data_IF_728620835332
#
_entry.id   IF_728620835332
#
_cell.length_a   1.000
_cell.length_b   1.000
_cell.length_c   1.000
_cell.angle_alpha   90.00
_cell.angle_beta   90.00
_cell.angle_gamma   90.00
#
_symmetry.space_group_name_H-M   'P 1'
#
loop_
_entity.id
_entity.type
_entity.pdbx_description
1 polymer ?
#
# COMPACT_ATOMS: atom_id res chain seq x y z
N UNK A 1 -19.31 -15.05 9.21
CA UNK A 1 -18.20 -14.06 8.94
C UNK A 1 -18.57 -13.34 7.76
N UNK A 2 -18.11 -11.88 8.89
CA UNK A 2 -18.31 -10.65 8.15
C UNK A 2 -18.02 -10.56 6.64
N UNK A 3 -18.39 -10.34 5.98
CA UNK A 3 -17.67 -9.53 4.42
C UNK A 3 -16.91 -8.42 4.44
N UNK A 4 -16.60 -8.48 5.40
CA UNK A 4 -15.66 -6.46 5.04
C UNK A 4 -14.36 -7.06 4.34
N UNK A 5 -14.02 -6.23 4.11
CA UNK A 5 -12.24 -5.76 3.37
C UNK A 5 -12.09 -4.15 3.43
N UNK A 6 -10.55 -4.48 4.01
CA UNK A 6 -9.54 -3.14 3.99
C UNK A 6 -8.96 -3.20 2.52
N UNK A 7 -9.46 -1.66 2.86
CA UNK A 7 -8.56 -0.70 1.63
C UNK A 7 -7.48 -0.23 2.16
N UNK A 8 -6.04 -0.33 1.89
CA UNK A 8 -4.97 0.12 2.09
C UNK A 8 -4.47 1.48 0.88
N UNK A 9 -4.41 2.60 1.22
CA UNK A 9 -4.05 3.45 0.56
C UNK A 9 -3.05 3.91 1.19
N UNK A 10 -1.91 4.49 0.06
CA UNK A 10 -0.71 5.00 0.57
C UNK A 10 -0.73 6.53 -0.20
N UNK A 11 -0.70 7.89 0.08
CA UNK A 11 -0.42 8.77 -0.69
C UNK A 11 0.41 9.86 -0.08
N UNK A 12 1.05 10.69 -1.07
CA UNK A 12 1.87 12.09 -0.59
C UNK A 12 1.47 13.21 -1.24
N UNK A 13 0.63 13.34 -2.69
CA UNK A 13 0.18 14.18 -3.58
C UNK A 13 -1.28 14.11 -3.58
N UNK A 14 -1.84 14.84 -5.06
CA UNK A 14 -3.29 15.34 -4.73
C UNK A 14 -4.15 14.78 -4.20
N UNK A 15 -4.63 15.44 -2.95
CA UNK A 15 -5.59 15.09 -2.02
C UNK A 15 -6.93 14.98 -2.84
N UNK A 16 -7.16 15.83 -3.86
CA UNK A 16 -8.08 15.75 -4.75
C UNK A 16 -8.99 14.35 -5.10
N UNK A 17 -7.64 14.06 -5.94
CA UNK A 17 -7.55 12.01 -6.14
C UNK A 17 -7.58 11.38 -5.49
N UNK A 18 -7.03 11.68 -4.40
CA UNK A 18 -6.75 10.73 -3.30
C UNK A 18 -8.63 10.78 -2.48
N UNK A 19 -9.15 11.72 -2.84
CA UNK A 19 -10.63 12.04 -2.33
C UNK A 19 -11.86 11.52 -3.39
N UNK A 20 -11.25 11.63 -4.56
CA UNK A 20 -12.41 11.05 -5.74
C UNK A 20 -12.16 9.30 -5.34
N UNK A 21 -10.84 8.50 -4.62
CA UNK A 21 -10.64 7.44 -5.31
C UNK A 21 -11.36 6.53 -3.54
N UNK A 22 -11.64 7.64 -2.51
CA UNK A 22 -12.14 7.21 -1.72
C UNK A 22 -13.68 6.79 -1.64
N UNK A 23 -14.37 7.85 -2.58
CA UNK A 23 -15.82 7.73 -2.85
C UNK A 23 -15.96 6.88 -3.52
N UNK A 24 -15.33 7.01 -4.43
CA UNK A 24 -15.61 5.72 -5.42
C UNK A 24 -15.17 4.30 -4.92
N UNK A 25 -14.94 4.32 -3.78
CA UNK A 25 -14.94 3.07 -3.06
C UNK A 25 -16.05 3.08 -1.52
N UNK A 26 -16.56 3.70 -1.72
CA UNK A 26 -17.77 4.21 -0.78
C UNK A 26 -18.74 3.12 -0.37
N UNK A 27 -18.62 1.96 0.18
CA UNK A 27 -19.27 1.21 0.30
C UNK A 27 -19.35 0.48 1.85
N UNK A 28 -20.59 -0.31 2.31
CA UNK A 28 -20.79 -0.75 3.09
C UNK A 28 -19.66 -2.10 4.25
N UNK A 29 -19.22 -2.51 2.77
CA UNK A 29 -18.15 -3.81 2.91
C UNK A 29 -16.64 -3.37 3.08
N UNK A 30 -16.86 -2.09 2.80
CA UNK A 30 -15.13 -1.33 2.91
C UNK A 30 -14.95 -0.69 3.43
N UNK A 31 -13.82 -0.66 4.46
CA UNK A 31 -13.43 0.21 5.06
C UNK A 31 -11.85 0.77 4.56
N UNK A 32 -11.61 2.36 4.53
CA UNK A 32 -10.41 2.71 3.77
C UNK A 32 -9.30 2.80 4.90
N UNK A 33 -7.90 2.50 4.86
CA UNK A 33 -7.16 3.01 6.00
C UNK A 33 -6.12 3.86 5.17
N UNK A 34 -5.49 4.57 5.54
CA UNK A 34 -4.69 5.82 4.88
C UNK A 34 -3.30 5.94 5.62
N UNK A 35 -2.57 5.98 5.00
CA UNK A 35 -1.31 6.30 5.34
C UNK A 35 -0.79 7.63 4.05
N UNK A 36 -0.63 8.86 5.05
CA UNK A 36 -0.19 10.18 4.30
C UNK A 36 1.15 9.94 4.59
N UNK A 37 2.12 10.23 3.80
CA UNK A 37 3.74 10.32 3.66
C UNK A 37 3.85 10.89 4.73
N UNK A 38 5.01 10.50 6.06
CA UNK A 38 5.15 11.35 6.54
C UNK A 38 5.95 12.83 6.25
N UNK A 39 6.13 13.26 5.08
CA UNK A 39 6.99 14.55 4.60
C UNK A 39 6.02 15.86 3.93
N UNK A 40 4.63 15.22 4.34
CA UNK A 40 3.42 16.27 3.06
C UNK A 40 2.72 16.17 4.76
N UNK A 41 1.78 17.26 5.15
CA UNK A 41 1.06 17.77 5.67
C UNK A 41 -0.34 16.66 5.47
N UNK A 42 -0.95 15.75 6.10
CA UNK A 42 -2.14 15.20 6.37
C UNK A 42 -3.48 16.01 6.29
N UNK A 43 -3.53 17.13 6.88
CA UNK A 43 -4.55 18.22 6.84
C UNK A 43 -5.52 17.99 5.19
N UNK A 44 -4.39 18.52 4.59
CA UNK A 44 -5.28 18.89 2.79
C UNK A 44 -6.35 17.38 2.83
N UNK A 45 -5.74 15.83 2.67
CA UNK A 45 -6.12 15.29 2.62
C UNK A 45 -7.63 14.50 3.43
N UNK A 46 -7.28 14.78 4.52
CA UNK A 46 -8.47 14.98 5.63
C UNK A 46 -9.55 16.02 5.52
N UNK A 47 -9.46 16.65 4.82
CA UNK A 47 -10.36 17.97 4.43
C UNK A 47 -10.87 18.00 3.32
N UNK A 48 -10.44 17.04 2.21
CA UNK A 48 -10.75 16.78 0.90
C UNK A 48 -11.79 15.24 1.15
N UNK A 49 -12.07 14.92 2.46
CA UNK A 49 -12.61 13.68 2.60
C UNK A 49 -14.14 14.58 3.65
N UNK A 50 -15.00 14.62 2.88
CA UNK A 50 -16.38 14.47 3.56
C UNK A 50 -16.18 14.00 4.98
N UNK A 51 -17.02 13.98 5.78
CA UNK A 51 -17.25 13.19 7.27
C UNK A 51 -17.06 12.01 7.01
N UNK A 52 -15.78 11.03 7.37
CA UNK A 52 -16.38 9.48 6.32
C UNK A 52 -16.06 9.03 7.97
N UNK A 53 -16.62 7.90 8.51
CA UNK A 53 -16.21 7.58 9.72
C UNK A 53 -15.65 5.57 9.46
N UNK A 54 -15.58 5.66 8.13
CA UNK A 54 -14.90 4.28 7.60
C UNK A 54 -13.33 4.21 6.76
N UNK A 55 -13.08 6.03 7.23
CA UNK A 55 -11.88 6.29 6.45
C UNK A 55 -10.39 6.66 8.02
N UNK A 56 -9.90 5.49 7.89
CA UNK A 56 -8.98 5.29 9.20
C UNK A 56 -7.50 5.89 8.77
N UNK A 57 -7.12 7.22 9.52
CA UNK A 57 -5.96 7.43 8.73
C UNK A 57 -4.63 7.30 10.09
N UNK A 58 -3.31 6.83 9.22
CA UNK A 58 -1.98 6.18 9.96
C UNK A 58 -1.66 7.27 11.46
N UNK A 59 -2.04 7.06 12.66
CA UNK A 59 -1.49 8.07 13.38
C UNK A 59 -0.43 8.88 13.31
N UNK A 60 -0.10 9.87 13.39
CA UNK A 60 0.77 11.04 13.26
C UNK A 60 2.04 10.57 12.79
N UNK A 61 2.25 10.12 14.41
CA UNK A 61 3.98 9.43 14.83
C UNK A 61 3.91 8.39 14.42
N UNK A 62 3.07 7.89 13.65
CA UNK A 62 3.34 6.31 12.97
C UNK A 62 3.57 6.53 11.27
N UNK A 63 3.18 7.82 10.84
CA UNK A 63 3.36 7.76 9.36
C UNK A 63 4.87 7.61 9.39
N UNK A 64 5.72 7.00 8.20
CA UNK A 64 7.10 6.97 7.82
C UNK A 64 7.11 8.04 6.61
N UNK A 65 8.55 8.27 6.11
CA UNK A 65 8.76 9.11 5.05
C UNK A 65 8.47 8.11 3.86
N UNK A 66 8.25 7.83 3.02
CA UNK A 66 8.07 6.96 1.96
C UNK A 66 9.22 7.17 1.22
N UNK A 67 10.23 6.29 0.46
CA UNK A 67 11.12 6.49 -0.21
C UNK A 67 10.52 5.75 -1.57
N UNK A 68 10.29 5.33 -2.82
CA UNK A 68 10.10 4.39 -3.72
C UNK A 68 11.05 3.71 -4.23
N UNK A 69 10.63 2.64 -4.18
CA UNK A 69 11.62 1.22 -4.20
C UNK A 69 12.30 0.62 -2.89
N UNK A 70 12.23 1.48 -1.74
CA UNK A 70 12.54 1.69 -0.69
C UNK A 70 12.22 0.07 0.47
N UNK A 71 12.62 0.42 1.57
CA UNK A 71 11.65 -0.73 2.72
C UNK A 71 10.67 0.24 3.52
N UNK A 72 10.62 1.38 3.41
CA UNK A 72 9.59 2.88 3.80
C UNK A 72 8.14 1.93 3.32
N UNK A 73 8.61 2.07 1.80
CA UNK A 73 6.90 1.21 1.12
C UNK A 73 6.39 -0.01 1.81
N UNK A 74 7.18 -0.86 2.16
CA UNK A 74 6.41 -1.48 3.38
C UNK A 74 6.07 -1.22 4.93
N UNK A 75 7.28 -0.70 5.37
CA UNK A 75 6.94 -0.21 6.47
C UNK A 75 5.75 0.69 6.64
N UNK A 76 5.25 1.69 5.45
CA UNK A 76 3.47 2.70 5.49
C UNK A 76 2.85 1.41 5.55
N UNK A 77 3.15 -0.14 4.66
CA UNK A 77 2.24 -1.32 4.69
C UNK A 77 1.64 -1.38 6.04
N UNK A 78 2.58 -1.77 6.69
CA UNK A 78 2.88 -2.91 8.18
C UNK A 78 2.19 -1.41 9.05
N UNK A 79 2.22 -0.08 9.04
CA UNK A 79 1.71 0.70 9.80
C UNK A 79 0.11 0.55 9.32
N UNK A 80 -0.42 0.80 7.96
CA UNK A 80 -1.53 0.31 7.54
C UNK A 80 -2.69 -1.08 8.13
N UNK A 81 -1.90 -2.10 8.11
CA UNK A 81 -1.84 -2.93 8.69
C UNK A 81 -2.33 -3.39 9.86
N UNK A 82 -1.65 -2.92 10.99
CA UNK A 82 -1.35 -2.64 12.34
C UNK A 82 -2.91 -1.27 12.57
N UNK A 83 -3.03 -0.40 12.02
CA UNK A 83 -4.34 0.57 12.52
C UNK A 83 -5.54 -0.45 11.90
N UNK A 84 -5.10 -1.10 10.87
CA UNK A 84 -6.68 -1.92 10.75
C UNK A 84 -6.73 -3.38 11.57
N UNK A 85 -5.57 -3.68 12.32
CA UNK A 85 -5.34 -4.79 13.23
C UNK A 85 -6.35 -4.46 14.52
N UNK A 86 -5.83 -2.84 14.77
CA UNK A 86 -6.66 -2.45 16.17
C UNK A 86 -8.01 -2.33 16.04
N UNK A 87 -8.94 -1.86 15.05
CA UNK A 87 -9.90 -2.46 14.97
C UNK A 87 -11.01 -3.06 15.38
N UNK A 88 -10.19 -4.30 15.66
CA UNK A 88 -10.58 -5.57 16.13
C UNK A 88 -11.64 -6.24 15.00
N UNK A 89 -11.42 -5.87 13.21
CA UNK A 89 -12.68 -5.86 12.41
C UNK A 89 -11.81 -7.27 11.48
N UNK A 90 -12.65 -8.50 11.51
CA UNK A 90 -11.89 -9.70 11.00
C UNK A 90 -12.65 -8.87 9.37
N UNK A 91 -11.36 -8.96 8.27
CA UNK A 91 -11.08 -8.64 7.08
C UNK A 91 -11.10 -10.03 6.43
N UNK A 92 -11.59 -10.02 5.36
CA UNK A 92 -12.39 -11.18 4.35
C UNK A 92 -10.75 -10.82 2.94
N UNK A 93 -10.35 -9.33 3.07
CA UNK A 93 -9.47 -9.11 2.19
C UNK A 93 -8.74 -7.75 2.70
N UNK A 94 -7.67 -7.67 1.96
CA UNK A 94 -6.85 -6.53 2.36
C UNK A 94 -6.15 -6.47 0.58
N UNK A 95 -6.55 -5.09 0.58
CA UNK A 95 -6.21 -4.54 -0.70
C UNK A 95 -5.52 -3.42 -0.69
N UNK A 96 -4.35 -3.36 -1.26
CA UNK A 96 -2.94 -2.01 -1.22
C UNK A 96 -3.49 -1.35 -2.55
N UNK A 97 -3.48 0.00 -2.85
CA UNK A 97 -3.70 0.48 -3.83
C UNK A 97 -3.00 1.97 -3.47
N UNK A 98 -2.31 2.87 -4.46
CA UNK A 98 -1.71 4.34 -4.38
C UNK A 98 -3.20 4.91 -4.41
N UNK A 99 -2.53 6.86 -3.26
CA UNK A 99 -3.75 7.44 -3.93
C UNK A 99 -4.11 8.74 -4.95
N UNK A 100 -3.43 7.80 -6.16
CA UNK A 100 -3.69 8.07 -7.75
C UNK A 100 -4.13 7.06 -8.36
N UNK A 101 -4.82 5.90 -7.83
CA UNK A 101 -5.55 4.77 -8.38
C UNK A 101 -6.92 5.00 -8.63
N UNK A 102 -7.76 4.65 -9.73
CA UNK A 102 -8.81 4.96 -10.02
C UNK A 102 -9.69 3.51 -9.71
N UNK A 103 -10.80 3.29 -10.13
CA UNK A 103 -11.42 2.21 -10.27
C UNK A 103 -11.91 1.85 -11.74
N UNK A 104 -11.49 0.89 -11.96
CA UNK A 104 -11.73 0.69 -13.53
C UNK A 104 -13.26 -0.05 -13.52
N UNK A 105 -13.76 -0.54 -12.51
CA UNK A 105 -15.11 -1.55 -12.04
C UNK A 105 -15.74 -0.67 -11.53
N UNK A 106 -16.95 -1.20 -11.19
CA UNK A 106 -18.00 -0.58 -9.86
C UNK A 106 -17.48 -1.48 -8.98
N UNK A 107 -18.00 -0.76 -7.54
CA UNK A 107 -17.85 -1.03 -6.62
C UNK A 107 -18.41 -2.63 -6.01
N UNK A 108 -20.31 -2.82 -6.32
CA UNK A 108 -20.36 -4.71 -6.67
C UNK A 108 -19.59 -5.57 -7.66
N UNK A 109 -19.07 -5.06 -8.22
CA UNK A 109 -18.25 -5.70 -9.47
C UNK A 109 -17.09 -6.25 -8.73
N UNK A 110 -16.81 -5.37 -8.20
CA UNK A 110 -14.96 -5.43 -7.64
C UNK A 110 -15.89 -6.41 -6.01
N UNK A 111 -16.75 -6.25 -5.44
CA UNK A 111 -16.96 -7.19 -4.16
C UNK A 111 -16.95 -8.84 -5.00
N UNK A 112 -18.06 -8.68 -5.68
CA UNK A 112 -17.80 -9.99 -6.72
C UNK A 112 -16.58 -11.18 -6.88
N UNK A 113 -15.80 -10.15 -7.34
CA UNK A 113 -14.77 -10.73 -7.50
C UNK A 113 -13.31 -10.72 -6.47
N UNK A 114 -14.05 -10.31 -4.67
CA UNK A 114 -13.31 -10.52 -3.90
C UNK A 114 -14.14 -11.84 -2.68
N UNK A 115 -15.03 -12.23 -3.60
CA UNK A 115 -15.92 -13.32 -2.69
C UNK A 115 -15.94 -14.51 -2.91
N UNK A 116 -14.71 -14.46 -4.62
CA UNK A 116 -13.90 -15.61 -4.62
C UNK A 116 -12.53 -15.98 -3.49
N UNK A 117 -12.77 -17.77 -3.46
CA UNK A 117 -10.84 -17.54 -3.08
C UNK A 117 -9.67 -17.48 -3.91
N UNK A 118 -10.03 -16.90 -5.01
CA UNK A 118 -8.95 -16.63 -6.44
C UNK A 118 -7.73 -15.81 -5.93
N UNK A 119 -6.80 -15.87 -5.70
CA UNK A 119 -5.52 -15.33 -5.96
C UNK A 119 -4.99 -14.98 -7.52
N UNK A 120 -4.96 -13.82 -7.94
CA UNK A 120 -4.49 -13.83 -8.85
C UNK A 120 -3.13 -12.80 -8.97
N UNK A 121 -2.09 -13.82 -9.48
CA UNK A 121 -0.84 -13.88 -9.71
C UNK A 121 -0.23 -13.85 -11.12
N UNK A 122 0.24 -12.83 -11.58
CA UNK A 122 1.09 -13.16 -12.75
C UNK A 122 2.89 -12.99 -12.74
N UNK A 123 3.03 -14.45 -13.17
CA UNK A 123 4.74 -14.50 -13.20
C UNK A 123 5.03 -14.07 -14.45
N UNK A 124 5.68 -12.77 -14.21
CA UNK A 124 6.36 -12.35 -15.79
C UNK A 124 7.68 -13.00 -15.89
N UNK A 125 8.72 -13.54 -15.27
CA UNK A 125 10.15 -14.07 -15.40
C UNK A 125 10.23 -14.99 -14.16
N UNK A 126 11.31 -16.26 -14.43
CA UNK A 126 11.41 -17.05 -13.61
C UNK A 126 12.64 -16.69 -13.13
N UNK A 127 13.44 -16.05 -11.76
CA UNK A 127 14.25 -15.79 -11.16
C UNK A 127 15.45 -17.21 -11.69
N UNK A 128 16.22 -16.79 -13.01
CA UNK A 128 17.21 -17.53 -12.84
C UNK A 128 18.64 -16.65 -12.93
N UNK A 129 19.89 -17.57 -12.66
CA UNK A 129 20.87 -16.53 -12.73
C UNK A 129 21.29 -15.90 -14.37
N UNK A 130 21.75 -14.88 -14.29
CA UNK A 130 21.89 -13.80 -16.03
C UNK A 130 20.05 -13.49 -16.16
N UNK A 131 18.99 -13.93 -15.93
CA UNK A 131 17.91 -13.41 -15.78
C UNK A 131 17.69 -11.73 -16.07
N UNK A 132 16.90 -11.22 -16.61
CA UNK A 132 16.75 -9.34 -16.47
C UNK A 132 16.27 -9.27 -15.28
N UNK A 133 16.69 -8.33 -14.28
CA UNK A 133 16.24 -8.45 -13.36
C UNK A 133 16.84 -8.92 -11.97
N UNK A 134 17.18 -10.04 -12.07
CA UNK A 134 18.43 -10.85 -11.26
C UNK A 134 19.41 -9.91 -10.35
N UNK A 135 20.21 -8.95 -10.71
CA UNK A 135 19.94 -8.15 -10.22
C UNK A 135 19.58 -7.80 -8.59
N UNK A 136 18.19 -7.37 -8.85
CA UNK A 136 17.26 -7.13 -7.89
C UNK A 136 17.13 -7.71 -6.32
N UNK A 137 17.72 -9.38 -6.58
CA UNK A 137 17.16 -9.91 -5.58
C UNK A 137 18.69 -10.76 -5.08
N UNK A 138 19.63 -10.33 -5.84
CA UNK A 138 21.19 -10.75 -5.83
C UNK A 138 22.41 -9.66 -5.17
N UNK A 139 21.25 -8.52 -5.46
CA UNK A 139 22.55 -7.41 -4.83
C UNK A 139 21.71 -6.94 -4.02
N UNK A 140 22.30 -6.11 -2.76
CA UNK A 140 22.01 -5.09 -1.60
C UNK A 140 21.85 -3.96 -2.40
N UNK A 141 20.48 -3.13 -1.88
CA UNK A 141 20.49 -2.00 -2.09
C UNK A 141 20.13 -1.25 -1.18
N UNK A 142 20.01 0.18 -1.25
CA UNK A 142 20.00 1.10 -0.16
C UNK A 142 19.16 2.13 -0.40
N UNK A 143 17.79 1.79 -0.56
CA UNK A 143 17.17 2.96 -1.38
C UNK A 143 16.64 4.44 -0.73
N UNK A 144 16.27 3.43 1.12
CA UNK A 144 16.23 4.59 1.95
C UNK A 144 17.16 5.02 2.94
N UNK A 145 18.42 5.16 2.90
CA UNK A 145 19.48 5.61 3.25
C UNK A 145 20.45 6.85 1.89
N UNK A 146 20.43 7.24 1.78
CA UNK A 146 21.31 8.00 1.07
C UNK A 146 22.53 8.54 1.14
N UNK A 147 23.43 8.21 2.29
CA UNK A 147 24.58 7.78 2.20
C UNK A 147 25.21 6.53 1.41
N UNK A 148 24.09 5.47 1.73
CA UNK A 148 24.35 4.41 1.17
C UNK A 148 24.47 4.11 -0.51
N UNK A 149 23.38 5.27 -0.96
CA UNK A 149 23.13 4.73 -2.29
C UNK A 149 23.83 4.45 -2.97
N UNK A 150 24.90 5.13 -3.02
CA UNK A 150 26.16 4.65 -4.21
C UNK A 150 26.68 3.07 -4.19
N UNK A 151 26.56 2.92 -2.44
CA UNK A 151 27.03 1.16 -2.49
C UNK A 151 25.60 0.04 -3.29
N UNK A 152 24.47 0.55 -3.81
CA UNK A 152 23.55 0.05 -4.22
C UNK A 152 23.41 -0.52 -5.24
N UNK A 153 23.39 -2.09 -5.39
CA UNK A 153 23.65 -3.03 -6.84
C UNK A 153 25.22 -3.48 -6.96
N UNK A 154 26.28 -2.66 -6.03
CA UNK A 154 27.88 -3.23 -5.89
C UNK A 154 27.61 -4.23 -4.74
N UNK A 155 27.16 -4.51 -4.19
CA UNK A 155 27.42 -5.76 -2.71
C UNK A 155 26.19 -6.70 -3.37
N UNK A 156 27.06 -7.88 -3.70
CA UNK A 156 26.23 -9.10 -4.08
C UNK A 156 25.46 -9.76 -2.42
N UNK A 157 24.57 -10.65 -2.67
CA UNK A 157 23.96 -10.77 -1.26
C UNK A 157 24.52 -12.62 -1.45
N UNK A 158 24.78 -13.04 0.01
CA UNK A 158 25.67 -14.21 -0.05
C UNK A 158 24.40 -15.37 -0.21
N UNK A 159 24.50 -16.20 -1.16
CA UNK A 159 23.22 -17.20 -0.79
C UNK A 159 22.68 -18.03 0.32
N UNK A 160 22.06 -18.44 0.96
CA UNK A 160 21.44 -18.72 1.63
C UNK A 160 21.93 -20.10 1.77
N UNK A 161 22.56 -20.75 3.06
CA UNK A 161 23.41 -21.71 3.09
C UNK A 161 22.62 -22.76 3.24
#
# INVERSE_FOLDING_TARGET
MTDRHAVYVIAHDEPRLFADLVASLRHRQIDVYAHIDARVAPEPFAAALATDDRVHFVADADRVPVRWGGFSVVSAVLSLIETAAATDVPYRRHTLVSGRDVLLRSVPDLLASWATDTEYVRIDHALRPGAPHAHKVTHVHFPDRPVLRRMSGRIRRRPPT
#
